data_IF_647157551482
#
_entry.id   IF_647157551482
#
_cell.length_a   1.000
_cell.length_b   1.000
_cell.length_c   1.000
_cell.angle_alpha   90.00
_cell.angle_beta   90.00
_cell.angle_gamma   90.00
#
_symmetry.space_group_name_H-M   'P 1'
#
loop_
_entity.id
_entity.type
_entity.pdbx_description
1 polymer ?
#
# COMPACT_ATOMS: atom_id res chain seq x y z
N UNK A 1 4.38 -2.35 -23.58
CA UNK A 1 3.32 -3.07 -23.23
C UNK A 1 3.83 -4.61 -22.45
N UNK A 2 4.85 -5.24 -22.77
CA UNK A 2 5.43 -6.52 -22.54
C UNK A 2 5.87 -6.27 -21.13
N UNK A 3 6.43 -5.16 -20.51
CA UNK A 3 6.90 -4.68 -19.42
C UNK A 3 5.92 -4.00 -18.48
N UNK A 4 4.77 -3.98 -18.91
CA UNK A 4 3.29 -3.58 -17.50
C UNK A 4 3.03 -4.42 -17.37
N UNK A 5 2.82 -5.98 -17.82
CA UNK A 5 1.88 -6.86 -17.44
C UNK A 5 3.22 -7.78 -16.85
N UNK A 6 4.32 -7.85 -16.42
CA UNK A 6 5.11 -8.31 -15.98
C UNK A 6 5.32 -7.80 -14.64
N UNK A 7 5.19 -6.59 -14.65
CA UNK A 7 5.33 -5.73 -13.21
C UNK A 7 3.66 -5.77 -12.69
N UNK A 8 2.83 -5.88 -13.18
CA UNK A 8 1.54 -6.04 -12.86
C UNK A 8 1.31 -7.39 -12.20
N UNK A 9 1.90 -8.29 -13.03
CA UNK A 9 1.50 -9.21 -12.38
C UNK A 9 2.59 -9.88 -11.02
N UNK A 10 3.73 -9.21 -10.41
CA UNK A 10 4.49 -9.42 -9.65
C UNK A 10 3.85 -8.62 -8.67
N UNK A 11 2.80 -7.16 -8.88
CA UNK A 11 2.17 -6.51 -7.91
C UNK A 11 0.51 -7.63 -7.33
N UNK A 12 -0.10 -7.99 -8.14
CA UNK A 12 -1.18 -9.01 -7.91
C UNK A 12 -0.70 -10.56 -7.27
N UNK A 13 0.45 -10.77 -7.78
CA UNK A 13 0.81 -11.96 -6.87
C UNK A 13 1.11 -11.67 -5.47
N UNK A 14 1.87 -10.73 -5.01
CA UNK A 14 2.62 -10.04 -4.12
C UNK A 14 1.50 -9.62 -3.12
N UNK A 15 0.25 -8.71 -3.45
CA UNK A 15 -0.98 -8.79 -2.39
C UNK A 15 -1.86 -9.63 -2.46
N UNK A 16 -1.79 -10.95 -3.36
CA UNK A 16 -2.73 -12.53 -2.50
C UNK A 16 -1.97 -13.28 -1.62
N UNK A 17 -0.43 -13.17 -1.79
CA UNK A 17 0.03 -13.99 -0.97
C UNK A 17 0.17 -12.81 0.68
N UNK A 18 0.35 -11.79 0.59
CA UNK A 18 -0.30 -10.90 2.19
C UNK A 18 -0.81 -11.15 2.68
N UNK A 19 -2.10 -11.83 2.16
CA UNK A 19 -3.38 -11.52 3.04
C UNK A 19 -3.22 -13.36 3.59
N UNK A 20 -2.58 -13.74 3.39
CA UNK A 20 -2.31 -15.25 3.87
C UNK A 20 -1.63 -15.27 5.03
N UNK A 21 -1.73 -15.09 6.49
CA UNK A 21 -1.45 -15.16 7.63
C UNK A 21 -1.01 -16.86 8.01
N UNK A 22 0.10 -17.01 7.38
CA UNK A 22 1.25 -18.30 7.84
C UNK A 22 1.43 -18.63 9.22
N UNK A 23 0.37 -18.11 10.73
CA UNK A 23 1.35 -16.77 11.60
C UNK A 23 0.85 -18.52 12.77
N UNK A 24 1.35 -19.32 12.77
CA UNK A 24 0.93 -20.65 14.39
C UNK A 24 0.71 -19.48 15.35
N UNK A 25 1.25 -18.30 15.78
CA UNK A 25 0.85 -17.79 16.92
C UNK A 25 -0.52 -17.38 16.76
N UNK A 26 -1.40 -17.40 15.78
CA UNK A 26 -2.43 -16.44 15.79
C UNK A 26 -3.50 -17.45 16.52
N UNK A 27 -3.64 -17.19 18.14
CA UNK A 27 -4.43 -17.92 18.85
C UNK A 27 -6.31 -17.53 18.26
N UNK A 28 -6.78 -18.89 18.30
CA UNK A 28 -8.23 -18.20 18.90
C UNK A 28 -8.59 -17.46 19.90
N UNK A 29 -8.42 -16.19 19.77
CA UNK A 29 -8.89 -15.69 21.16
C UNK A 29 -10.29 -16.13 21.71
N UNK A 30 -10.24 -16.56 22.95
CA UNK A 30 -11.86 -16.34 23.25
C UNK A 30 -12.53 -14.96 23.47
N UNK A 31 -13.88 -15.27 23.27
CA UNK A 31 -14.31 -13.81 22.90
C UNK A 31 -14.10 -12.92 24.44
N UNK A 32 -13.43 -12.30 24.48
CA UNK A 32 -13.09 -11.40 25.44
C UNK A 32 -13.29 -9.64 24.82
N UNK A 33 -14.43 -9.26 25.61
CA UNK A 33 -14.65 -8.35 25.86
C UNK A 33 -13.93 -7.18 26.12
N UNK A 34 -12.90 -7.09 25.72
CA UNK A 34 -11.44 -6.00 25.28
C UNK A 34 -12.27 -5.00 24.86
N UNK A 35 -12.58 -4.37 25.60
CA UNK A 35 -12.19 -2.74 25.70
C UNK A 35 -10.94 -2.38 25.20
N UNK A 36 -10.63 -2.37 23.84
CA UNK A 36 -9.34 -2.03 23.07
C UNK A 36 -9.61 -0.76 23.44
N UNK A 37 -9.15 -0.05 24.17
CA UNK A 37 -9.03 1.18 24.36
C UNK A 37 -8.33 1.35 23.09
N UNK A 38 -9.13 2.30 22.17
CA UNK A 38 -9.00 2.87 20.63
C UNK A 38 -7.56 3.45 21.35
N UNK A 39 -6.76 3.24 20.42
CA UNK A 39 -4.98 4.13 20.61
C UNK A 39 -5.71 5.09 18.80
N UNK A 40 -5.03 6.05 19.50
CA UNK A 40 -5.18 7.26 18.44
C UNK A 40 -4.38 6.81 17.25
N UNK A 41 -4.92 6.82 16.00
CA UNK A 41 -4.36 5.91 14.64
C UNK A 41 -4.62 4.56 14.57
N UNK A 42 -5.29 3.68 15.42
CA UNK A 42 -5.39 2.52 15.05
C UNK A 42 -5.96 2.17 13.29
N UNK A 43 -5.48 1.35 12.62
CA UNK A 43 -5.66 0.64 11.57
C UNK A 43 -7.42 1.25 11.00
N UNK A 44 -8.07 2.00 10.37
CA UNK A 44 -8.98 2.15 9.93
C UNK A 44 -10.40 2.80 11.00
N UNK A 45 -9.18 3.87 11.65
CA UNK A 45 -9.53 5.16 12.31
C UNK A 45 -9.37 6.36 11.37
N UNK A 46 -10.87 6.57 11.33
CA UNK A 46 -11.05 8.26 10.64
C UNK A 46 -10.65 9.03 11.07
N UNK A 47 -10.33 9.59 12.46
CA UNK A 47 -9.72 10.30 12.98
C UNK A 47 -8.11 10.07 12.83
N UNK A 48 -7.40 9.28 12.15
CA UNK A 48 -6.21 8.64 11.99
C UNK A 48 -5.25 10.10 11.23
N UNK A 49 -4.92 11.16 11.63
CA UNK A 49 -4.65 12.32 11.01
C UNK A 49 -3.70 12.60 9.31
N UNK A 50 -3.41 10.82 9.33
CA UNK A 50 -2.53 10.54 7.84
C UNK A 50 -3.62 10.67 6.90
N UNK A 51 -5.33 10.29 7.11
CA UNK A 51 -6.10 9.94 6.28
C UNK A 51 -6.45 11.24 5.20
N UNK A 52 -5.73 12.33 5.30
CA UNK A 52 -6.31 13.76 4.90
C UNK A 52 -4.91 13.98 3.95
N UNK A 53 -3.61 12.74 4.40
CA UNK A 53 -2.79 13.50 3.83
C UNK A 53 -2.38 12.11 2.56
N UNK A 54 -3.08 11.08 2.52
CA UNK A 54 -3.37 10.18 1.66
C UNK A 54 -3.76 11.17 -0.24
N UNK A 55 -4.24 11.84 -0.21
CA UNK A 55 -4.86 12.65 -1.57
C UNK A 55 -3.75 13.61 -1.92
N UNK A 56 -2.79 13.76 -1.11
CA UNK A 56 -1.64 14.90 -1.05
C UNK A 56 -0.18 13.90 -1.48
N UNK A 57 -0.42 12.68 -0.80
CA UNK A 57 0.81 11.49 -1.17
C UNK A 57 0.70 10.85 -2.39
N UNK A 58 -0.20 10.52 -2.48
CA UNK A 58 -1.22 9.86 -4.14
C UNK A 58 -0.35 11.10 -5.17
N UNK A 59 -1.10 12.21 -5.12
CA UNK A 59 -0.93 13.52 -5.99
C UNK A 59 1.10 13.37 -6.45
N UNK A 60 1.70 13.50 -5.24
CA UNK A 60 3.39 13.38 -4.90
C UNK A 60 3.99 12.35 -6.02
N UNK A 61 3.51 11.18 -5.31
CA UNK A 61 3.38 9.61 -6.30
C UNK A 61 3.43 9.76 -7.82
N UNK A 62 2.33 10.31 -7.94
CA UNK A 62 2.01 10.51 -9.58
C UNK A 62 2.85 11.08 -10.23
N UNK A 63 3.38 12.77 -9.62
CA UNK A 63 3.96 13.43 -10.32
C UNK A 63 5.75 13.05 -10.46
N UNK A 64 6.14 12.26 -9.29
CA UNK A 64 7.59 11.57 -9.17
C UNK A 64 7.53 10.92 -10.62
N UNK A 65 6.52 9.98 -10.95
CA UNK A 65 6.33 8.96 -11.41
C UNK A 65 6.45 9.26 -13.23
N UNK A 66 5.27 10.69 -13.26
CA UNK A 66 5.37 11.50 -14.50
C UNK A 66 7.15 11.79 -15.11
N UNK A 67 7.49 12.60 -14.37
CA UNK A 67 8.79 13.11 -14.40
C UNK A 67 9.73 12.04 -14.69
N UNK A 68 9.96 11.15 -13.84
CA UNK A 68 10.68 9.92 -13.79
C UNK A 68 10.38 9.37 -15.44
N UNK A 69 9.76 8.92 -15.82
CA UNK A 69 9.35 8.52 -17.53
C UNK A 69 9.35 9.26 -18.75
N UNK A 70 9.00 11.26 -17.97
CA UNK A 70 10.02 11.92 -19.25
C UNK A 70 11.12 11.64 -19.26
N UNK A 71 12.04 11.82 -18.05
CA UNK A 71 13.38 11.76 -18.09
C UNK A 71 13.76 10.48 -18.62
N UNK A 72 13.79 9.05 -18.67
CA UNK A 72 13.72 7.82 -19.59
C UNK A 72 13.51 8.20 -20.71
N UNK A 73 12.71 8.91 -21.14
CA UNK A 73 11.92 9.19 -22.76
C UNK A 73 12.80 9.73 -23.25
N UNK A 74 13.83 11.12 -22.60
CA UNK A 74 14.77 11.97 -23.43
C UNK A 74 16.39 11.12 -23.81
N UNK A 75 16.87 10.34 -22.45
CA UNK A 75 17.89 9.56 -22.29
C UNK A 75 17.83 8.28 -23.02
N UNK A 76 16.77 7.29 -23.96
CA UNK A 76 16.88 6.55 -24.89
C UNK A 76 16.56 7.27 -26.43
N UNK A 77 16.20 8.55 -26.15
CA UNK A 77 16.42 9.44 -27.58
C UNK A 77 17.77 10.10 -27.98
N UNK A 78 18.96 9.61 -27.46
CA UNK A 78 20.33 9.96 -27.78
C UNK A 78 20.86 8.63 -28.50
#
# INVERSE_FOLDING_TARGET
MKKILIISSIVFSGLSFAQHSDNPYIYDEPSQTSEVGKSPADPGDPSAPIDEQIPFLIAAAIGMAIVFAKRKKTVDSF
#
